data_IF_596362386675
#
_entry.id   IF_596362386675
#
_cell.length_a   1.000
_cell.length_b   1.000
_cell.length_c   1.000
_cell.angle_alpha   90.00
_cell.angle_beta   90.00
_cell.angle_gamma   90.00
#
_symmetry.space_group_name_H-M   'P 1'
#
loop_
_entity.id
_entity.type
_entity.pdbx_description
1 polymer ?
#
# COMPACT_ATOMS: atom_id res chain seq x y z
N UNK A 1 -3.35 5.02 -36.02
CA UNK A 1 -3.19 4.02 -34.95
C UNK A 1 -2.27 4.99 -34.28
N UNK A 2 -2.72 4.78 -32.72
CA UNK A 2 -2.20 5.49 -31.59
C UNK A 2 -0.14 5.20 -31.69
N UNK A 3 0.65 6.26 -31.73
CA UNK A 3 2.00 6.01 -31.46
C UNK A 3 2.50 5.12 -30.28
N UNK A 4 3.30 4.31 -29.87
CA UNK A 4 3.04 3.59 -28.45
C UNK A 4 4.77 4.28 -28.37
N UNK A 5 4.63 5.36 -26.92
CA UNK A 5 5.66 6.22 -26.85
C UNK A 5 6.19 5.54 -25.25
N UNK A 6 7.53 5.67 -24.75
CA UNK A 6 7.86 5.07 -23.62
C UNK A 6 9.16 6.10 -23.57
N UNK A 7 9.50 6.38 -22.00
CA UNK A 7 10.30 7.41 -21.82
C UNK A 7 11.31 6.69 -20.65
N UNK A 8 12.42 5.95 -20.61
CA UNK A 8 12.73 5.51 -19.60
C UNK A 8 14.17 6.67 -18.78
N UNK A 9 14.28 6.96 -17.42
CA UNK A 9 15.20 7.60 -17.18
C UNK A 9 15.74 7.20 -16.22
N UNK A 10 17.12 7.16 -16.40
CA UNK A 10 18.37 6.20 -15.57
C UNK A 10 19.07 7.37 -14.73
N UNK A 11 18.88 7.45 -13.38
CA UNK A 11 19.61 8.48 -12.63
C UNK A 11 20.55 7.89 -11.78
N UNK A 12 22.10 8.30 -11.72
CA UNK A 12 23.18 7.88 -11.11
C UNK A 12 22.75 8.52 -9.38
N UNK A 13 22.50 7.54 -8.76
CA UNK A 13 22.79 7.97 -7.17
C UNK A 13 24.13 7.77 -6.30
N UNK A 14 23.67 8.99 -5.18
CA UNK A 14 24.84 8.61 -4.93
C UNK A 14 24.43 8.38 -2.86
N UNK A 15 24.64 6.83 -2.34
CA UNK A 15 23.69 6.63 -1.58
C UNK A 15 22.12 6.14 -1.45
N UNK A 16 21.89 5.81 -2.61
CA UNK A 16 20.61 5.71 -3.10
C UNK A 16 19.64 7.23 -3.34
N UNK A 17 20.50 8.68 -3.20
CA UNK A 17 19.84 9.24 -3.05
C UNK A 17 19.98 9.72 -4.57
N UNK A 18 19.14 9.93 -5.82
CA UNK A 18 19.02 10.46 -6.82
C UNK A 18 19.92 11.71 -7.48
N UNK A 19 21.19 11.75 -8.13
CA UNK A 19 22.27 13.12 -8.74
C UNK A 19 20.89 13.41 -9.64
N UNK A 20 21.49 14.81 -9.96
CA UNK A 20 21.09 15.80 -11.29
C UNK A 20 21.36 14.95 -12.76
N UNK A 21 22.42 14.58 -12.61
CA UNK A 21 22.48 13.11 -13.84
C UNK A 21 21.78 12.08 -14.12
N UNK A 22 21.68 12.30 -15.48
CA UNK A 22 20.36 11.36 -15.65
C UNK A 22 20.51 10.76 -17.30
N UNK A 23 20.45 9.65 -17.80
CA UNK A 23 20.16 9.41 -19.24
C UNK A 23 19.06 8.79 -19.60
N UNK A 24 18.36 8.96 -20.58
CA UNK A 24 17.19 9.57 -21.13
C UNK A 24 17.16 8.17 -22.00
N UNK A 25 15.93 7.19 -22.07
CA UNK A 25 15.81 6.52 -23.42
C UNK A 25 14.59 6.84 -23.71
N UNK A 26 14.27 7.01 -24.87
CA UNK A 26 12.68 6.85 -25.59
C UNK A 26 12.65 5.83 -26.41
N UNK A 27 13.21 4.42 -26.09
CA UNK A 27 12.93 3.03 -26.50
C UNK A 27 12.62 2.15 -25.72
N UNK A 28 12.23 0.79 -25.95
CA UNK A 28 12.47 0.18 -24.66
C UNK A 28 11.71 -1.22 -25.44
N UNK A 29 11.75 -2.43 -25.64
CA UNK A 29 11.31 -3.32 -26.22
C UNK A 29 10.34 -3.65 -25.57
N UNK A 30 10.27 -4.26 -24.15
CA UNK A 30 9.09 -4.79 -23.26
C UNK A 30 9.29 -4.03 -22.06
N UNK A 31 8.37 -3.43 -21.19
CA UNK A 31 8.12 -3.20 -19.81
C UNK A 31 6.96 -3.90 -19.32
N UNK A 32 7.45 -4.56 -17.87
CA UNK A 32 6.46 -5.24 -16.97
C UNK A 32 6.52 -4.91 -15.99
N UNK A 33 5.32 -4.12 -15.32
CA UNK A 33 5.14 -3.41 -13.71
C UNK A 33 4.04 -4.20 -13.01
N UNK A 34 4.16 -4.65 -11.95
CA UNK A 34 3.50 -5.02 -10.95
C UNK A 34 3.17 -4.38 -9.54
N UNK A 35 2.21 -3.81 -9.49
CA UNK A 35 1.70 -2.71 -8.41
C UNK A 35 0.74 -3.09 -7.27
N UNK A 36 0.79 -3.19 -5.99
CA UNK A 36 0.03 -3.32 -5.46
C UNK A 36 0.04 -2.77 -3.93
N UNK A 37 -1.20 -2.45 -3.33
CA UNK A 37 -1.28 -1.56 -1.89
C UNK A 37 -0.51 -3.11 -0.96
N UNK A 38 -0.84 -3.84 -1.53
CA UNK A 38 -1.05 -5.66 -0.74
C UNK A 38 0.57 -5.76 -0.57
N UNK A 39 1.50 -5.84 -1.50
CA UNK A 39 3.00 -5.68 -1.72
C UNK A 39 3.25 -4.84 -0.92
N UNK A 40 4.42 -5.19 -0.07
CA UNK A 40 5.54 -3.77 0.21
C UNK A 40 6.48 -3.23 -0.71
N UNK A 41 7.04 -3.73 -2.00
CA UNK A 41 7.49 -3.45 -2.95
C UNK A 41 6.85 -3.56 -4.17
N UNK A 42 6.70 -2.65 -5.03
CA UNK A 42 6.10 -2.48 -6.69
C UNK A 42 7.55 -3.12 -7.19
N UNK A 43 7.37 -3.84 -8.36
CA UNK A 43 8.24 -4.14 -9.35
C UNK A 43 8.34 -4.33 -10.75
N UNK A 44 9.27 -3.62 -11.52
CA UNK A 44 9.26 -3.55 -12.61
C UNK A 44 10.54 -4.53 -13.70
N UNK A 45 10.18 -4.48 -14.73
CA UNK A 45 11.15 -5.61 -15.66
C UNK A 45 11.03 -4.74 -16.96
N UNK A 46 12.48 -4.11 -17.32
CA UNK A 46 12.17 -3.79 -18.74
C UNK A 46 13.40 -4.24 -19.17
N UNK A 47 13.15 -4.85 -20.67
CA UNK A 47 13.71 -5.72 -21.71
C UNK A 47 14.30 -4.75 -22.54
N UNK A 48 15.75 -4.35 -23.07
CA UNK A 48 16.15 -3.26 -23.95
C UNK A 48 17.40 -4.08 -24.98
N UNK A 49 17.82 -3.40 -25.90
CA UNK A 49 18.78 -4.08 -26.69
C UNK A 49 19.85 -3.82 -26.36
N UNK A 50 21.19 -5.11 -26.51
CA UNK A 50 22.02 -4.73 -25.54
C UNK A 50 23.56 -3.76 -25.82
N UNK A 51 23.16 -2.96 -27.03
CA UNK A 51 23.57 -2.23 -27.29
C UNK A 51 22.48 -0.44 -27.57
N UNK A 52 22.80 0.60 -26.50
CA UNK A 52 21.73 1.08 -26.15
C UNK A 52 22.55 2.85 -26.27
N UNK A 53 21.83 3.27 -26.69
CA UNK A 53 22.54 5.21 -27.50
C UNK A 53 21.24 6.03 -26.47
N UNK A 54 21.92 6.81 -26.14
CA UNK A 54 21.30 8.26 -25.20
C UNK A 54 20.77 9.34 -26.30
N UNK A 55 20.87 9.43 -27.65
CA UNK A 55 21.22 10.62 -28.41
C UNK A 55 20.53 9.19 -29.72
N UNK A 56 19.32 10.15 -29.56
CA UNK A 56 17.93 9.14 -30.43
C UNK A 56 17.41 10.20 -31.70
N UNK A 57 18.24 11.20 -31.73
CA UNK A 57 17.39 12.06 -32.73
C UNK A 57 18.00 11.15 -34.61
N UNK A 58 16.53 10.72 -34.63
CA UNK A 58 16.74 9.86 -36.27
C UNK A 58 16.83 8.45 -35.91
N UNK A 59 16.12 8.31 -34.52
CA UNK A 59 16.42 6.74 -34.55
C UNK A 59 15.02 5.87 -35.26
N UNK A 60 15.82 5.23 -36.46
CA UNK A 60 14.85 4.28 -37.29
C UNK A 60 15.44 2.66 -36.52
N UNK A 61 14.33 1.61 -36.06
CA UNK A 61 14.56 0.13 -34.96
C UNK A 61 15.06 -0.35 -36.61
N UNK A 62 15.00 -0.59 -37.59
CA UNK A 62 15.89 -0.74 -38.30
C UNK A 62 17.12 -0.60 -38.84
N UNK A 63 17.80 0.67 -38.00
CA UNK A 63 19.30 1.02 -38.37
C UNK A 63 20.12 0.78 -37.28
N UNK A 64 20.07 -0.49 -36.67
CA UNK A 64 21.28 -0.86 -35.99
C UNK A 64 22.60 -1.11 -35.97
N UNK A 65 22.68 -0.72 -38.02
CA UNK A 65 23.79 -0.58 -38.55
C UNK A 65 24.43 0.80 -38.30
N UNK A 66 24.00 1.99 -38.33
CA UNK A 66 24.13 3.28 -38.73
C UNK A 66 24.60 4.07 -36.82
N UNK A 67 25.03 3.75 -36.06
CA UNK A 67 25.36 4.55 -34.94
C UNK A 67 26.58 4.72 -35.02
N UNK A 68 27.23 6.41 -34.79
CA UNK A 68 28.09 6.59 -35.02
C UNK A 68 28.58 6.74 -33.14
N UNK A 69 29.69 6.56 -32.67
CA UNK A 69 30.00 6.71 -31.41
C UNK A 69 30.81 5.76 -30.87
N UNK A 70 31.63 5.89 -29.70
CA UNK A 70 32.29 4.84 -28.46
C UNK A 70 30.92 3.65 -28.33
N UNK A 71 31.19 2.23 -28.49
CA UNK A 71 30.35 1.36 -28.27
C UNK A 71 29.90 1.80 -26.50
N UNK A 72 28.71 2.04 -26.27
CA UNK A 72 28.61 2.13 -24.94
C UNK A 72 27.68 0.48 -24.86
N UNK A 73 27.50 -0.01 -23.60
CA UNK A 73 27.06 -1.12 -23.25
C UNK A 73 25.66 -1.00 -22.63
N UNK A 74 24.89 -1.78 -21.90
CA UNK A 74 23.52 -1.27 -20.92
C UNK A 74 24.40 -1.41 -19.71
N UNK A 75 25.45 -1.92 -19.21
CA UNK A 75 25.87 -1.69 -17.98
C UNK A 75 26.28 -0.40 -17.84
N UNK A 76 26.92 0.57 -18.52
CA UNK A 76 27.56 1.74 -18.81
C UNK A 76 26.24 3.03 -17.84
N UNK A 77 25.02 2.71 -18.20
CA UNK A 77 23.60 3.20 -17.64
C UNK A 77 22.95 2.71 -16.76
N UNK A 78 22.74 1.46 -16.94
CA UNK A 78 21.69 0.70 -16.09
C UNK A 78 23.21 -0.04 -15.40
N UNK A 79 23.15 0.37 -13.95
CA UNK A 79 23.51 0.00 -12.62
C UNK A 79 23.30 -0.26 -11.69
N UNK A 80 23.61 -1.30 -10.90
CA UNK A 80 22.70 -1.83 -9.56
C UNK A 80 22.52 -0.39 -8.43
N UNK A 81 21.00 -0.12 -8.29
CA UNK A 81 20.99 1.17 -7.32
C UNK A 81 21.34 2.76 -7.95
N UNK A 82 21.63 2.54 -8.94
CA UNK A 82 20.56 3.84 -9.84
C UNK A 82 19.33 3.95 -9.56
N UNK A 83 19.11 5.26 -9.87
CA UNK A 83 17.47 5.18 -9.63
C UNK A 83 16.74 5.35 -10.73
N UNK A 84 15.53 4.89 -11.45
CA UNK A 84 15.21 4.27 -12.66
C UNK A 84 13.32 5.27 -12.43
N UNK A 85 12.97 5.81 -13.77
CA UNK A 85 11.78 6.36 -13.97
C UNK A 85 11.42 6.21 -15.11
N UNK A 86 10.07 5.13 -15.29
CA UNK A 86 9.66 4.35 -16.07
C UNK A 86 8.13 5.51 -16.42
N UNK A 87 8.48 5.83 -17.63
CA UNK A 87 6.63 6.73 -18.33
C UNK A 87 6.77 5.60 -19.27
N UNK A 88 5.12 5.66 -19.79
CA UNK A 88 4.58 4.86 -20.67
C UNK A 88 3.12 5.91 -21.08
N UNK A 89 2.73 5.80 -22.50
CA UNK A 89 2.11 5.93 -22.59
C UNK A 89 1.66 6.47 -24.15
N UNK A 90 0.66 6.89 -25.05
CA UNK A 90 -0.09 7.32 -26.12
C UNK A 90 0.16 8.62 -26.88
N UNK A 91 0.79 8.68 -28.30
CA UNK A 91 0.87 10.06 -28.86
C UNK A 91 1.53 10.82 -28.20
N UNK A 92 2.75 10.98 -27.17
CA UNK A 92 3.37 11.71 -26.03
C UNK A 92 2.79 12.37 -25.58
N UNK A 93 1.82 11.56 -24.82
CA UNK A 93 1.42 11.80 -23.53
C UNK A 93 1.69 10.57 -22.61
N UNK A 94 3.03 10.94 -21.55
CA UNK A 94 3.58 10.24 -21.14
C UNK A 94 3.16 10.03 -19.75
N UNK A 95 2.66 9.09 -18.90
CA UNK A 95 2.18 8.71 -17.61
C UNK A 95 3.41 8.35 -16.87
N UNK A 96 3.33 8.74 -15.70
CA UNK A 96 4.30 7.77 -14.37
C UNK A 96 4.17 6.93 -13.89
N UNK A 97 4.64 5.59 -14.70
CA UNK A 97 4.27 4.41 -14.37
C UNK A 97 5.08 3.85 -13.55
N UNK A 98 5.98 4.05 -13.13
CA UNK A 98 7.00 3.56 -11.98
C UNK A 98 7.91 4.24 -11.26
N UNK A 99 8.88 4.16 -10.22
CA UNK A 99 9.56 4.98 -9.78
C UNK A 99 10.21 4.26 -8.75
N UNK A 100 11.73 4.18 -8.89
CA UNK A 100 12.76 2.63 -8.11
C UNK A 100 13.84 2.99 -8.55
N UNK A 101 14.49 1.52 -8.03
CA UNK A 101 15.80 1.36 -8.42
C UNK A 101 16.03 0.25 -8.76
N UNK A 102 17.60 0.50 -9.68
CA UNK A 102 17.43 -1.04 -10.45
C UNK A 102 18.28 -1.97 -9.57
N UNK A 103 17.50 -3.31 -9.41
CA UNK A 103 17.85 -4.57 -8.63
C UNK A 103 18.96 -5.33 -9.23
N UNK A 104 18.48 -5.49 -10.46
CA UNK A 104 19.50 -6.14 -11.14
C UNK A 104 19.53 -6.05 -12.68
N UNK A 105 21.03 -6.33 -13.51
CA UNK A 105 21.01 -5.74 -14.79
C UNK A 105 21.40 -7.20 -15.66
N UNK A 106 21.18 -7.90 -16.23
CA UNK A 106 21.42 -9.25 -16.98
C UNK A 106 21.20 -8.54 -17.88
N UNK A 107 22.61 -9.65 -19.33
CA UNK A 107 22.82 -9.34 -20.34
C UNK A 107 22.90 -10.19 -21.73
N UNK A 108 22.63 -11.32 -21.36
CA UNK A 108 23.31 -12.74 -21.92
C UNK A 108 22.72 -12.25 -23.49
N UNK A 109 21.38 -11.90 -23.94
CA UNK A 109 21.06 -12.44 -25.35
C UNK A 109 20.60 -10.74 -25.50
N UNK A 110 19.22 -10.28 -24.80
CA UNK A 110 18.77 -9.13 -24.65
C UNK A 110 19.56 -8.54 -23.50
N UNK A 111 19.22 -7.42 -22.64
CA UNK A 111 19.39 -6.77 -21.63
C UNK A 111 18.32 -6.28 -20.67
N UNK A 112 17.99 -7.22 -19.94
CA UNK A 112 17.00 -7.52 -18.78
C UNK A 112 17.53 -6.75 -17.58
N UNK A 113 16.25 -5.55 -17.33
CA UNK A 113 16.54 -4.94 -16.22
C UNK A 113 15.66 -5.30 -15.06
N UNK A 114 15.82 -5.66 -13.95
CA UNK A 114 15.02 -5.48 -13.15
C UNK A 114 14.85 -4.45 -12.02
N UNK A 115 13.71 -4.05 -11.41
CA UNK A 115 13.37 -2.89 -10.33
C UNK A 115 12.46 -2.98 -9.31
N UNK A 116 13.08 -2.75 -8.36
CA UNK A 116 12.01 -2.48 -7.26
C UNK A 116 11.72 -1.20 -6.92
N UNK A 117 10.87 -0.43 -6.95
CA UNK A 117 9.92 0.72 -6.27
C UNK A 117 10.90 1.35 -5.19
N UNK A 118 10.78 2.42 -5.21
CA UNK A 118 11.04 3.27 -3.74
C UNK A 118 11.26 2.60 -2.45
N UNK A 119 10.73 1.70 -2.23
CA UNK A 119 10.81 0.84 -0.81
C UNK A 119 12.01 0.14 -0.62
N UNK A 120 12.79 -0.19 -1.79
CA UNK A 120 14.01 -1.05 -1.99
C UNK A 120 15.09 -0.04 -0.99
N UNK A 121 15.01 1.23 -0.73
CA UNK A 121 16.00 1.97 -0.35
C UNK A 121 16.03 1.74 1.72
N UNK A 122 14.37 1.21 1.92
CA UNK A 122 14.00 0.72 3.39
C UNK A 122 14.86 -0.45 3.49
N UNK A 123 15.14 -1.35 2.81
CA UNK A 123 15.71 -2.64 3.00
C UNK A 123 17.30 -2.29 3.21
N UNK A 124 17.77 -1.32 2.73
CA UNK A 124 19.15 -1.12 3.49
C UNK A 124 19.65 0.14 4.78
N UNK A 125 18.43 0.30 4.81
CA UNK A 125 18.18 1.32 5.96
C UNK A 125 18.05 0.39 7.29
N UNK A 126 18.66 0.22 8.23
CA UNK A 126 18.15 -0.13 9.89
C UNK A 126 17.71 0.59 10.31
N UNK A 127 16.61 -0.03 11.26
CA UNK A 127 15.40 0.36 11.69
C UNK A 127 16.00 0.98 13.27
N UNK A 128 17.08 0.48 14.00
CA UNK A 128 18.17 0.86 14.82
C UNK A 128 19.04 1.14 14.42
N UNK A 129 20.14 1.92 15.07
CA UNK A 129 21.47 2.45 14.58
C UNK A 129 22.13 1.62 15.65
N UNK A 130 23.52 1.04 14.88
CA UNK A 130 24.52 0.22 15.54
C UNK A 130 25.26 1.02 16.71
N UNK A 131 25.55 2.54 16.16
CA UNK A 131 26.32 3.04 16.84
C UNK A 131 25.01 4.01 18.44
N UNK A 132 25.68 3.97 19.26
CA UNK A 132 25.31 4.69 21.05
C UNK A 132 23.56 4.21 20.95
N UNK A 133 24.46 3.23 22.06
CA UNK A 133 22.93 1.49 22.21
C UNK A 133 22.46 2.72 23.07
N UNK A 134 22.88 3.66 24.07
CA UNK A 134 21.82 4.44 25.54
C UNK A 134 21.92 5.74 24.97
N UNK A 135 22.20 6.17 23.88
CA UNK A 135 21.74 7.93 23.43
C UNK A 135 20.69 8.22 23.94
N UNK A 136 20.91 8.73 25.13
CA UNK A 136 19.62 9.44 25.85
C UNK A 136 19.10 10.52 25.04
N UNK A 137 19.38 10.88 24.09
CA UNK A 137 18.72 11.69 22.98
C UNK A 137 17.84 11.40 21.98
N UNK A 138 18.16 9.52 21.47
CA UNK A 138 17.33 8.94 20.92
C UNK A 138 16.90 7.76 21.62
N UNK A 139 15.80 7.85 22.12
CA UNK A 139 14.62 6.90 22.74
C UNK A 139 14.32 5.88 22.01
N UNK A 140 14.27 5.94 20.63
CA UNK A 140 14.21 4.83 19.90
C UNK A 140 15.42 4.12 19.33
N UNK A 141 16.47 4.05 19.82
CA UNK A 141 17.77 3.63 19.57
C UNK A 141 18.10 2.92 20.73
N UNK A 142 17.70 3.02 21.72
CA UNK A 142 17.66 2.25 23.45
C UNK A 142 17.76 0.43 23.49
N UNK A 143 18.46 0.10 23.52
CA UNK A 143 18.81 -1.63 23.67
C UNK A 143 17.89 -2.23 24.66
N UNK A 144 16.55 -2.56 24.29
CA UNK A 144 15.78 -3.67 25.16
C UNK A 144 16.88 -4.14 26.68
N UNK A 145 16.50 -3.61 27.69
CA UNK A 145 16.94 -3.90 29.30
C UNK A 145 16.00 -5.49 29.54
N UNK A 146 15.50 -5.54 28.64
CA UNK A 146 14.55 -7.05 28.93
C UNK A 146 14.66 -7.46 27.24
N UNK A 147 14.47 -8.85 27.30
CA UNK A 147 14.94 -9.37 25.67
C UNK A 147 13.39 -9.23 25.04
N UNK A 148 12.43 -9.10 25.66
CA UNK A 148 10.99 -8.91 25.41
C UNK A 148 10.17 -7.26 25.33
N UNK A 149 11.13 -6.67 24.48
CA UNK A 149 10.56 -4.90 24.29
C UNK A 149 11.82 -3.74 24.44
N UNK A 150 11.83 -3.40 23.06
CA UNK A 150 12.90 -2.49 23.56
C UNK A 150 12.42 -1.03 22.50
N UNK A 151 11.21 -0.91 21.80
CA UNK A 151 10.68 0.52 21.87
C UNK A 151 9.22 0.34 22.13
N UNK A 152 9.27 1.28 23.62
CA UNK A 152 7.89 1.37 24.58
C UNK A 152 7.15 3.11 23.57
N UNK A 153 6.20 2.16 23.77
CA UNK A 153 4.32 3.21 23.72
C UNK A 153 5.28 3.46 21.33
N UNK A 154 5.24 2.42 21.01
CA UNK A 154 5.21 2.58 19.76
C UNK A 154 4.55 3.63 18.49
N UNK A 155 4.86 4.58 17.82
CA UNK A 155 4.30 5.49 17.27
C UNK A 155 4.35 5.49 15.97
N UNK A 156 3.89 4.66 14.86
CA UNK A 156 4.63 4.23 13.58
C UNK A 156 4.75 5.99 12.35
N UNK A 157 4.43 6.76 13.01
CA UNK A 157 4.27 8.15 12.45
C UNK A 157 5.66 8.97 12.97
N UNK A 158 5.81 9.19 14.74
CA UNK A 158 7.24 9.11 15.34
C UNK A 158 8.16 8.86 14.83
N UNK A 159 8.23 7.04 14.80
CA UNK A 159 9.08 6.45 14.55
C UNK A 159 9.72 6.73 13.35
N UNK A 160 8.85 6.26 12.02
CA UNK A 160 9.25 7.08 10.79
C UNK A 160 9.65 8.01 9.72
N UNK A 161 9.24 9.29 10.47
CA UNK A 161 9.68 10.55 10.36
C UNK A 161 10.78 10.78 10.69
N UNK A 162 11.05 10.08 12.57
CA UNK A 162 12.30 10.25 12.40
C UNK A 162 13.20 9.52 11.83
N UNK A 163 13.28 8.15 11.76
CA UNK A 163 14.22 7.07 10.86
C UNK A 163 14.50 7.71 9.43
N UNK A 164 13.38 8.38 8.78
CA UNK A 164 13.56 8.66 7.50
C UNK A 164 13.90 9.74 6.96
N UNK A 165 13.61 10.78 7.74
CA UNK A 165 14.15 12.08 7.36
C UNK A 165 15.90 12.34 7.47
N UNK A 166 16.41 11.25 8.47
CA UNK A 166 17.77 11.70 8.34
C UNK A 166 18.19 10.79 7.19
N UNK A 167 17.58 9.92 6.44
CA UNK A 167 18.20 9.68 4.67
C UNK A 167 18.51 10.31 3.75
N UNK A 168 17.46 11.78 4.29
CA UNK A 168 17.42 13.37 3.41
C UNK A 168 16.50 12.17 1.60
N UNK A 169 15.56 11.24 1.78
CA UNK A 169 15.46 11.13 1.01
C UNK A 169 13.60 12.34 0.40
N UNK A 170 13.90 12.27 -1.04
CA UNK A 170 12.90 13.35 -1.56
C UNK A 170 11.32 12.89 -1.70
N UNK A 171 10.89 12.13 -0.73
CA UNK A 171 9.37 11.93 -0.30
C UNK A 171 9.02 12.45 0.81
N UNK A 172 7.57 12.10 0.89
CA UNK A 172 6.33 12.76 2.04
C UNK A 172 6.58 11.36 2.67
N UNK A 173 6.21 11.25 3.84
CA UNK A 173 5.61 10.36 5.03
C UNK A 173 4.34 10.59 5.23
N UNK A 174 3.50 9.94 4.77
CA UNK A 174 1.92 10.16 5.79
C UNK A 174 1.62 8.87 6.25
N UNK A 175 2.19 8.84 7.43
CA UNK A 175 1.75 7.59 8.44
C UNK A 175 0.91 7.60 9.66
N UNK A 176 0.25 6.69 9.88
CA UNK A 176 -0.80 6.26 11.36
C UNK A 176 0.05 6.71 12.44
N UNK A 177 -0.76 7.77 13.12
CA UNK A 177 -0.74 8.70 14.22
C UNK A 177 -1.62 7.89 15.52
N UNK A 178 -0.46 6.84 15.76
CA UNK A 178 -1.24 5.81 16.88
C UNK A 178 -0.53 5.25 17.80
N UNK A 179 -0.74 5.39 18.90
CA UNK A 179 0.28 4.04 20.10
C UNK A 179 0.06 2.86 19.65
N UNK A 180 0.84 2.12 18.98
CA UNK A 180 0.81 0.37 18.90
C UNK A 180 1.34 -0.28 19.99
N UNK A 181 1.18 0.15 20.99
CA UNK A 181 2.06 -0.43 22.58
C UNK A 181 3.41 -0.32 21.83
N UNK A 182 4.26 -1.57 22.80
CA UNK A 182 5.37 -2.13 23.08
C UNK A 182 5.52 -2.95 21.28
N UNK A 183 6.83 -2.79 20.86
CA UNK A 183 7.09 -3.52 19.61
C UNK A 183 9.04 -4.27 20.08
N UNK A 184 9.29 -5.13 20.02
CA UNK A 184 10.36 -5.80 19.06
C UNK A 184 11.22 -5.18 18.30
N UNK A 185 11.77 -4.62 18.12
CA UNK A 185 12.75 -4.28 16.44
C UNK A 185 14.10 -4.50 16.93
N UNK A 186 14.53 -5.86 16.43
CA UNK A 186 16.10 -6.27 16.42
C UNK A 186 17.08 -5.80 16.00
N UNK A 187 18.20 -5.43 16.15
CA UNK A 187 19.14 -4.59 16.07
C UNK A 187 19.75 -4.65 13.59
N UNK A 188 19.48 -6.57 13.76
CA UNK A 188 19.39 -6.46 12.32
C UNK A 188 18.31 -5.99 11.34
N UNK A 189 17.11 -5.63 12.06
CA UNK A 189 15.79 -4.78 10.98
C UNK A 189 16.44 -4.11 10.45
N UNK A 190 15.58 -3.68 9.45
CA UNK A 190 15.78 -3.08 8.24
C UNK A 190 14.31 -2.72 8.22
N UNK A 191 14.38 -1.33 8.09
CA UNK A 191 13.26 -0.40 8.21
C UNK A 191 12.03 -1.35 7.49
N UNK A 192 12.48 -1.65 6.34
CA UNK A 192 11.46 -2.33 5.56
C UNK A 192 10.72 -3.88 6.22
N UNK A 193 11.85 -4.54 7.47
CA UNK A 193 11.51 -5.61 8.13
C UNK A 193 10.03 -5.26 8.64
N UNK A 194 10.85 -3.59 9.91
CA UNK A 194 9.66 -3.47 10.37
C UNK A 194 7.85 -2.99 10.26
N UNK A 195 8.27 -2.79 8.53
CA UNK A 195 7.08 -2.55 7.85
C UNK A 195 6.28 -3.78 7.80
N UNK A 196 6.85 -5.21 7.09
CA UNK A 196 6.54 -6.31 7.26
C UNK A 196 5.98 -7.13 8.21
N UNK A 197 6.45 -6.34 9.92
CA UNK A 197 6.14 -6.81 10.94
C UNK A 197 4.46 -5.75 11.23
N UNK A 198 4.46 -4.74 10.96
CA UNK A 198 3.04 -4.17 11.20
C UNK A 198 1.90 -4.46 10.00
N UNK A 199 2.17 -5.27 8.69
CA UNK A 199 1.58 -5.64 8.31
C UNK A 199 0.76 -6.82 8.62
N UNK A 200 1.65 -7.62 9.27
CA UNK A 200 0.73 -8.67 10.29
C UNK A 200 0.03 -8.48 11.04
N UNK A 201 0.10 -7.05 11.75
CA UNK A 201 -0.96 -6.28 12.58
C UNK A 201 -1.94 -5.62 11.75
N UNK A 202 -1.96 -5.91 10.52
CA UNK A 202 -3.45 -4.91 9.41
C UNK A 202 -2.95 -3.91 8.96
N UNK A 203 -1.32 -3.04 9.03
CA UNK A 203 -1.00 -1.73 9.11
C UNK A 203 -0.05 -1.85 7.49
N UNK A 204 -0.63 -1.47 6.69
CA UNK A 204 -0.35 -1.72 5.19
C UNK A 204 1.21 -0.46 4.77
N UNK A 205 2.06 -0.65 4.45
CA UNK A 205 2.96 0.29 4.12
C UNK A 205 2.74 0.28 2.76
N UNK A 206 3.06 1.25 2.24
CA UNK A 206 3.16 1.30 0.10
C UNK A 206 3.18 3.04 -0.01
N UNK A 207 4.37 3.02 -1.78
CA UNK A 207 4.25 3.96 -1.74
C UNK A 207 2.65 4.63 -2.72
N UNK A 208 2.59 5.61 -2.49
CA UNK A 208 1.07 6.69 -3.46
C UNK A 208 2.23 7.85 -4.26
N UNK A 209 1.54 7.42 -5.29
CA UNK A 209 1.95 8.53 -6.33
C UNK A 209 0.95 9.95 -5.91
N UNK A 210 1.10 10.84 -5.70
CA UNK A 210 0.27 12.52 -5.58
C UNK A 210 0.63 13.01 -6.78
N UNK A 211 0.27 14.33 -6.64
CA UNK A 211 0.22 15.54 -7.59
C UNK A 211 2.13 15.89 -7.27
N UNK A 212 2.02 16.29 -5.48
CA UNK A 212 3.50 16.82 -4.98
C UNK A 212 4.68 15.96 -5.14
N UNK A 213 4.27 14.06 -5.68
CA UNK A 213 5.34 13.78 -5.76
C UNK A 213 5.09 12.03 -4.69
N UNK A 214 5.77 10.70 -4.75
CA UNK A 214 5.69 10.08 -4.13
C UNK A 214 5.58 10.40 -2.91
N UNK A 215 4.54 9.66 -2.16
CA UNK A 215 3.95 9.66 -0.88
C UNK A 215 4.13 8.51 0.16
N UNK A 216 5.57 8.14 0.76
CA UNK A 216 5.03 6.55 1.85
C UNK A 216 3.78 6.77 2.61
N UNK A 217 3.07 6.05 2.81
CA UNK A 217 1.89 5.74 2.88
C UNK A 217 1.96 4.65 4.04
N UNK A 218 1.85 4.45 5.40
CA UNK A 218 1.88 3.47 6.18
C UNK A 218 0.26 3.73 7.11
N UNK A 219 -0.66 3.08 6.69
CA UNK A 219 -1.89 3.26 7.49
C UNK A 219 -2.96 1.79 7.70
N UNK A 220 -3.74 1.68 8.14
CA UNK A 220 -4.33 0.39 8.69
C UNK A 220 -6.14 0.21 7.78
N UNK A 221 -6.01 1.72 6.76
CA UNK A 221 -7.39 1.63 6.08
C UNK A 221 -6.47 1.95 4.52
N UNK A 222 -6.61 1.53 4.22
CA UNK A 222 -5.09 1.33 2.83
C UNK A 222 -6.37 1.46 1.75
N UNK A 223 -7.65 1.59 1.95
CA UNK A 223 -8.87 0.83 0.87
C UNK A 223 -9.89 2.23 1.22
N UNK A 224 -9.74 3.23 2.61
CA UNK A 224 -9.93 4.59 2.83
C UNK A 224 -11.67 4.26 3.32
N UNK A 225 -12.00 3.54 3.77
CA UNK A 225 -13.34 3.10 4.18
C UNK A 225 -14.06 3.94 5.39
N UNK A 226 -15.12 4.75 5.09
CA UNK A 226 -15.43 5.71 5.54
C UNK A 226 -15.91 5.25 6.78
N UNK A 227 -16.26 6.10 8.19
CA UNK A 227 -16.75 6.06 9.10
C UNK A 227 -18.30 5.24 9.26
N UNK A 228 -18.95 6.07 7.88
CA UNK A 228 -20.32 5.18 7.55
C UNK A 228 -20.12 3.89 7.10
N UNK A 229 -19.39 3.34 6.43
CA UNK A 229 -19.51 1.98 5.82
C UNK A 229 -18.40 0.99 6.93
N UNK A 230 -18.02 1.59 7.95
CA UNK A 230 -17.51 0.91 9.13
C UNK A 230 -18.94 0.74 10.20
N UNK A 231 -19.49 1.37 10.45
CA UNK A 231 -20.93 1.28 11.44
C UNK A 231 -21.89 0.53 10.63
N UNK A 232 -22.07 0.22 9.23
CA UNK A 232 -22.96 0.10 8.66
C UNK A 232 -22.31 -1.64 8.61
N UNK A 233 -21.17 -1.84 8.11
CA UNK A 233 -20.51 -3.23 8.87
C UNK A 233 -20.76 -4.29 9.84
N UNK A 234 -20.56 -3.23 10.83
CA UNK A 234 -20.23 -3.60 12.28
C UNK A 234 -21.85 -3.76 12.65
N UNK A 235 -23.27 -3.13 12.31
CA UNK A 235 -24.57 -3.33 12.93
C UNK A 235 -24.88 -4.67 11.94
N UNK A 236 -24.17 -4.77 10.62
CA UNK A 236 -24.83 -5.70 10.05
C UNK A 236 -24.22 -7.43 10.34
N UNK A 237 -22.67 -7.34 11.35
CA UNK A 237 -21.98 -8.12 11.17
C UNK A 237 -21.95 -8.55 12.99
N UNK A 238 -22.37 -7.87 13.80
CA UNK A 238 -22.72 -7.59 15.08
C UNK A 238 -23.44 -8.54 15.70
N UNK A 239 -22.21 -9.11 16.77
CA UNK A 239 -21.89 -10.73 18.10
C UNK A 239 -22.41 -10.28 18.47
N UNK A 240 -23.89 -10.54 19.11
CA UNK A 240 -23.92 -9.87 20.79
C UNK A 240 -23.01 -10.92 21.89
N UNK A 241 -22.65 -10.19 22.70
CA UNK A 241 -22.33 -11.07 23.90
C UNK A 241 -22.55 -9.78 25.23
N UNK A 242 -22.04 -10.87 26.16
CA UNK A 242 -22.24 -9.85 27.79
C UNK A 242 -21.98 -8.74 27.84
N UNK A 243 -20.63 -8.36 26.69
CA UNK A 243 -20.14 -7.29 26.85
C UNK A 243 -20.04 -6.42 25.70
N UNK A 244 -21.29 -6.45 24.91
CA UNK A 244 -21.46 -6.41 23.36
C UNK A 244 -22.57 -6.00 23.10
N UNK A 245 -23.43 -5.17 23.98
CA UNK A 245 -25.46 -4.67 23.61
C UNK A 245 -25.28 -3.89 23.49
N UNK A 246 -26.37 -3.10 23.81
CA UNK A 246 -26.80 -1.61 22.89
C UNK A 246 -25.77 -0.55 23.34
N UNK A 247 -25.15 -0.74 24.44
CA UNK A 247 -24.35 0.29 25.05
C UNK A 247 -23.30 0.99 24.57
N UNK A 248 -22.52 -0.43 23.85
CA UNK A 248 -21.06 -0.85 23.15
C UNK A 248 -21.74 -0.33 21.65
N UNK A 249 -22.82 -1.06 21.06
CA UNK A 249 -23.07 -0.07 19.79
C UNK A 249 -23.25 1.45 19.87
N UNK A 250 -23.74 2.52 20.74
CA UNK A 250 -23.95 3.36 21.30
C UNK A 250 -22.52 4.31 20.91
N UNK A 251 -21.53 3.76 21.79
CA UNK A 251 -20.04 4.19 21.47
C UNK A 251 -19.30 4.07 20.42
N UNK A 252 -19.47 2.73 19.73
CA UNK A 252 -18.94 2.43 18.71
C UNK A 252 -19.99 3.55 17.91
N UNK A 253 -20.43 3.72 17.29
CA UNK A 253 -21.17 4.83 16.78
C UNK A 253 -20.70 6.27 17.13
N UNK A 254 -20.79 7.12 18.43
CA UNK A 254 -19.99 7.86 19.07
C UNK A 254 -18.83 8.63 18.29
N UNK A 255 -17.81 7.49 18.43
CA UNK A 255 -16.72 6.93 18.29
C UNK A 255 -16.34 7.11 16.65
N UNK A 256 -16.95 6.71 16.30
CA UNK A 256 -16.64 6.82 14.33
C UNK A 256 -17.43 8.41 13.95
N UNK A 257 -18.36 8.77 14.52
CA UNK A 257 -18.35 9.89 14.53
C UNK A 257 -17.52 11.04 14.91
N UNK A 258 -16.82 10.73 15.42
CA UNK A 258 -15.43 11.81 16.03
C UNK A 258 -14.44 11.53 15.01
N UNK A 259 -14.32 9.91 14.74
CA UNK A 259 -13.20 9.52 13.88
C UNK A 259 -13.92 10.02 12.22
N UNK A 260 -14.94 10.54 11.72
CA UNK A 260 -15.67 10.64 10.63
C UNK A 260 -14.94 12.36 10.31
N UNK A 261 -15.24 13.16 11.50
CA UNK A 261 -14.95 14.60 11.48
C UNK A 261 -12.97 14.63 11.25
N UNK A 262 -12.84 14.03 11.75
CA UNK A 262 -10.64 13.75 11.66
C UNK A 262 -10.75 13.53 10.29
N UNK A 263 -11.24 12.04 9.92
CA UNK A 263 -10.95 12.01 8.40
C UNK A 263 -11.38 13.04 7.24
N UNK A 264 -12.52 13.78 7.75
CA UNK A 264 -12.81 14.71 6.45
C UNK A 264 -11.92 15.81 6.53
N UNK A 265 -11.64 16.43 7.73
CA UNK A 265 -10.48 17.31 8.30
C UNK A 265 -9.35 17.00 7.10
N UNK A 266 -8.85 15.96 7.45
CA UNK A 266 -7.37 15.07 6.53
C UNK A 266 -8.00 14.43 5.03
N UNK A 267 -8.95 14.97 4.57
CA UNK A 267 -9.38 14.56 3.04
C UNK A 267 -9.45 16.37 2.36
N UNK A 268 -10.39 17.47 3.15
CA UNK A 268 -10.01 18.69 2.67
C UNK A 268 -8.56 19.52 2.63
N UNK A 269 -7.90 18.67 3.18
CA UNK A 269 -6.43 18.98 3.15
C UNK A 269 -5.22 18.78 2.07
N UNK A 270 -6.03 17.66 0.95
CA UNK A 270 -5.62 17.01 -0.02
C UNK A 270 -6.00 17.56 -1.56
N UNK A 271 -6.22 18.50 -1.23
CA UNK A 271 -6.80 19.35 -2.33
C UNK A 271 -5.75 19.83 -3.34
N UNK A 272 -5.09 18.55 -4.01
CA UNK A 272 -3.74 19.38 -5.03
C UNK A 272 -4.46 17.43 -6.33
N UNK A 273 -5.17 17.48 -7.08
CA UNK A 273 -5.59 16.39 -7.85
C UNK A 273 -4.93 15.21 -8.44
N UNK A 274 -4.60 13.73 -8.13
CA UNK A 274 -5.10 12.73 -8.68
C UNK A 274 -6.80 12.31 -8.90
N UNK A 275 -7.13 12.93 -10.04
CA UNK A 275 -8.41 12.02 -9.95
C UNK A 275 -8.58 10.57 -10.04
N UNK A 276 -7.94 9.78 -8.67
CA UNK A 276 -8.55 8.47 -8.24
C UNK A 276 -10.08 8.12 -8.19
N UNK A 277 -10.21 8.45 -9.62
CA UNK A 277 -11.78 7.78 -10.10
C UNK A 277 -11.79 7.85 -11.80
N UNK A 278 -11.73 6.37 -12.37
CA UNK A 278 -11.71 6.44 -13.56
C UNK A 278 -12.64 5.02 -14.24
N UNK A 279 -13.33 5.68 -15.30
CA UNK A 279 -14.54 5.39 -15.89
C UNK A 279 -14.02 3.89 -17.13
N UNK A 280 -14.65 2.89 -16.50
CA UNK A 280 -14.48 2.19 -18.05
C UNK A 280 -15.87 1.37 -17.93
N UNK A 281 -16.19 1.55 -19.30
CA UNK A 281 -17.34 0.74 -20.38
C UNK A 281 -17.37 -1.09 -21.03
N UNK A 282 -17.93 -1.67 -20.35
CA UNK A 282 -17.88 -3.08 -21.17
C UNK A 282 -18.02 -3.31 -22.89
N UNK A 283 -17.52 -3.89 -23.20
CA UNK A 283 -17.47 -3.44 -24.96
C UNK A 283 -17.08 -2.09 -25.51
N UNK A 284 -16.58 -1.34 -24.60
CA UNK A 284 -15.66 -0.28 -24.86
C UNK A 284 -14.24 -0.05 -24.92
N UNK A 285 -14.22 0.15 -23.38
CA UNK A 285 -12.67 -0.22 -22.95
C UNK A 285 -12.14 -1.39 -22.26
N UNK A 286 -12.99 -2.56 -22.34
CA UNK A 286 -12.62 -3.41 -21.55
C UNK A 286 -12.51 -4.38 -22.54
N UNK A 287 -11.38 -4.71 -22.84
CA UNK A 287 -10.59 -6.17 -23.90
C UNK A 287 -11.31 -7.42 -22.70
N UNK A 288 -10.90 -7.91 -22.24
CA UNK A 288 -11.65 -9.22 -21.10
C UNK A 288 -12.09 -8.65 -19.94
N UNK A 289 -12.88 -9.43 -19.43
CA UNK A 289 -13.62 -9.63 -18.40
C UNK A 289 -13.84 -11.37 -17.47
N UNK A 290 -12.76 -10.67 -16.74
CA UNK A 290 -12.88 -11.61 -15.59
C UNK A 290 -13.22 -11.88 -14.24
N UNK A 291 -14.17 -10.94 -13.82
CA UNK A 291 -14.59 -10.26 -12.44
C UNK A 291 -15.89 -11.41 -12.06
N UNK A 292 -15.91 -11.29 -10.96
CA UNK A 292 -16.61 -12.41 -10.39
C UNK A 292 -17.76 -11.47 -9.49
N UNK A 293 -18.96 -11.42 -9.28
CA UNK A 293 -19.81 -10.39 -8.02
C UNK A 293 -19.11 -11.27 -6.76
N UNK A 294 -19.05 -10.78 -5.39
CA UNK A 294 -18.98 -10.84 -4.01
C UNK A 294 -19.81 -10.43 -3.25
N UNK A 295 -20.27 -11.27 -2.30
CA UNK A 295 -21.26 -10.04 -1.42
C UNK A 295 -20.15 -10.54 -0.06
N UNK A 296 -20.75 -9.51 1.00
CA UNK A 296 -20.57 -9.76 2.30
C UNK A 296 -21.04 -11.27 3.02
N UNK A 297 -22.23 -12.27 2.63
CA UNK A 297 -22.70 -13.15 3.05
C UNK A 297 -22.14 -14.29 2.34
N UNK A 298 -21.28 -14.26 1.54
CA UNK A 298 -20.73 -15.07 0.75
C UNK A 298 -19.69 -16.33 1.42
N UNK A 299 -19.26 -15.77 2.50
CA UNK A 299 -17.90 -16.70 3.76
C UNK A 299 -18.57 -16.48 4.80
N UNK A 300 -19.26 -17.45 5.74
CA UNK A 300 -19.57 -17.27 6.85
C UNK A 300 -17.96 -17.23 7.77
N UNK A 301 -17.94 -16.27 8.12
CA UNK A 301 -16.47 -16.06 9.02
C UNK A 301 -16.58 -15.32 10.03
N UNK A 302 -15.96 -15.14 11.05
CA UNK A 302 -15.89 -14.20 11.94
C UNK A 302 -14.20 -14.18 12.31
N UNK A 303 -13.95 -12.44 13.22
CA UNK A 303 -13.02 -12.56 13.22
C UNK A 303 -12.93 -11.95 14.95
N UNK A 304 -11.71 -12.00 15.61
CA UNK A 304 -12.01 -12.19 17.16
C UNK A 304 -10.70 -11.41 17.22
N UNK A 305 -11.20 -10.23 17.92
CA UNK A 305 -10.05 -9.14 19.07
C UNK A 305 -9.60 -9.59 20.41
N UNK A 306 -8.92 -9.60 20.90
CA UNK A 306 -8.96 -9.88 22.57
C UNK A 306 -7.65 -8.66 22.71
N UNK A 307 -8.01 -7.77 23.65
CA UNK A 307 -6.69 -7.01 24.80
C UNK A 307 -6.78 -7.35 25.79
N UNK A 308 -5.55 -7.77 26.01
CA UNK A 308 -4.87 -8.02 27.88
C UNK A 308 -4.29 -7.03 28.43
N UNK A 309 -4.43 -6.95 29.89
CA UNK A 309 -4.00 -5.92 30.27
C UNK A 309 -2.95 -6.43 31.58
N UNK A 310 -2.67 -5.85 32.35
CA UNK A 310 -1.25 -6.17 32.68
C UNK A 310 -1.55 -6.52 34.10
N UNK A 311 -2.85 -7.06 34.73
CA UNK A 311 -3.44 -6.71 35.91
C UNK A 311 -4.81 -8.72 35.56
N UNK A 312 -4.67 -8.46 34.25
CA UNK A 312 -5.32 -9.61 34.14
C UNK A 312 -4.94 -10.61 32.58
N UNK A 313 -5.43 -12.03 33.25
CA UNK A 313 -4.76 -13.11 31.88
C UNK A 313 -6.09 -13.25 31.05
N UNK A 314 -7.48 -13.12 31.58
CA UNK A 314 -8.43 -12.74 30.74
C UNK A 314 -8.35 -11.91 29.98
N UNK A 315 -8.57 -11.80 28.67
CA UNK A 315 -9.00 -10.49 28.03
C UNK A 315 -10.51 -9.94 27.81
N UNK A 316 -10.49 -8.75 27.69
CA UNK A 316 -12.03 -8.35 26.83
C UNK A 316 -11.70 -8.15 25.22
N UNK A 317 -12.79 -9.09 24.89
CA UNK A 317 -12.66 -9.45 23.36
C UNK A 317 -13.86 -9.36 22.49
N UNK A 318 -13.85 -8.74 21.80
CA UNK A 318 -14.99 -9.12 20.63
C UNK A 318 -15.42 -10.08 19.53
N UNK A 319 -16.50 -10.52 18.78
CA UNK A 319 -16.24 -11.03 17.56
C UNK A 319 -17.36 -10.31 16.65
N UNK A 320 -16.54 -10.37 15.76
CA UNK A 320 -17.57 -9.81 14.54
C UNK A 320 -17.35 -11.05 13.31
N UNK A 321 -18.72 -10.64 12.62
CA UNK A 321 -19.24 -11.45 11.85
C UNK A 321 -19.97 -12.21 11.73
N UNK A 322 -20.06 -13.87 11.54
CA UNK A 322 -21.21 -14.42 11.39
C UNK A 322 -20.88 -15.43 13.15
N UNK A 323 -22.12 -15.44 13.63
CA UNK A 323 -21.76 -15.96 15.09
C UNK A 323 -21.52 -17.57 15.14
N UNK A 324 -21.84 -18.22 14.21
CA UNK A 324 -21.40 -19.91 13.73
C UNK A 324 -19.88 -20.00 12.78
N UNK A 325 -19.83 -18.52 12.06
CA UNK A 325 -18.59 -18.81 11.21
C UNK A 325 -17.12 -18.74 11.48
N UNK A 326 -17.08 -19.62 10.74
CA UNK A 326 -15.09 -19.92 10.48
C UNK A 326 -14.47 -19.00 11.27
N UNK A 327 -13.77 -19.09 12.35
CA UNK A 327 -13.07 -18.02 13.11
C UNK A 327 -11.90 -17.72 11.98
N UNK A 328 -11.49 -17.04 11.50
CA UNK A 328 -10.15 -16.61 10.15
C UNK A 328 -8.91 -15.98 10.87
N UNK A 329 -9.21 -15.50 12.03
CA UNK A 329 -7.86 -14.97 12.91
C UNK A 329 -8.15 -14.59 14.14
N UNK A 330 -7.76 -14.54 15.36
CA UNK A 330 -7.67 -13.50 16.58
C UNK A 330 -6.25 -12.96 16.71
N UNK A 331 -7.24 -11.69 16.50
CA UNK A 331 -6.16 -10.58 16.74
C UNK A 331 -5.85 -10.25 18.05
N UNK A 332 -4.26 -9.96 18.94
CA UNK A 332 -4.25 -10.34 20.14
C UNK A 332 -3.58 -8.80 20.49
N UNK A 333 -3.63 -8.14 21.41
CA UNK A 333 -3.51 -6.58 21.42
C UNK A 333 -3.16 -6.87 23.07
N UNK A 334 -2.01 -5.74 23.40
CA UNK A 334 -1.56 -6.23 24.89
C UNK A 334 -1.50 -4.45 25.41
N UNK A 335 -2.07 -4.26 26.90
CA UNK A 335 -2.22 -2.72 27.14
C UNK A 335 -1.27 -3.46 28.94
N UNK A 336 0.36 -3.23 28.54
CA UNK A 336 1.38 -3.06 29.65
C UNK A 336 1.28 -2.35 30.58
N UNK A 337 0.83 -1.26 30.68
CA UNK A 337 0.92 -0.37 31.53
C UNK A 337 -0.66 -0.13 32.33
N UNK A 338 -1.80 -0.50 31.93
CA UNK A 338 -3.19 -0.18 32.40
C UNK A 338 -3.70 -1.08 33.35
N UNK A 339 -4.22 -0.90 34.42
CA UNK A 339 -5.01 -1.90 35.01
C UNK A 339 -6.38 -1.73 34.54
N UNK A 340 -7.11 -3.12 34.55
CA UNK A 340 -8.70 -3.69 34.74
C UNK A 340 -9.19 -3.01 36.23
N UNK A 341 -9.87 -1.90 36.35
CA UNK A 341 -10.38 -1.39 37.44
C UNK A 341 -11.60 -2.71 38.66
N UNK A 342 -11.27 -2.58 39.35
CA UNK A 342 -11.90 -3.96 40.47
C UNK A 342 -13.37 -3.58 41.22
N UNK A 343 -13.65 -2.61 40.67
CA UNK A 343 -14.90 -2.12 41.73
C UNK A 343 -15.62 -2.46 40.15
N UNK A 344 -16.90 -2.99 40.64
CA UNK A 344 -18.14 -3.76 39.55
C UNK A 344 -18.56 -2.53 38.21
N UNK A 345 -18.95 -1.18 39.10
CA UNK A 345 -19.82 -0.51 38.54
C UNK A 345 -18.52 0.34 36.98
N UNK A 346 -16.94 0.67 37.42
CA UNK A 346 -16.24 1.03 37.13
C UNK A 346 -16.07 0.11 35.86
N UNK A 347 -15.85 -1.03 36.42
CA UNK A 347 -15.17 -2.26 35.22
C UNK A 347 -16.13 -2.26 34.12
N UNK A 348 -17.61 -1.92 34.49
CA UNK A 348 -18.11 -2.64 33.36
C UNK A 348 -18.27 -0.86 32.64
N UNK A 349 -18.02 -0.30 32.77
CA UNK A 349 -18.16 1.11 32.01
C UNK A 349 -16.51 1.17 31.59
N UNK A 350 -15.27 0.72 32.02
CA UNK A 350 -14.75 0.53 31.23
C UNK A 350 -14.41 -0.44 30.15
N UNK A 351 -14.65 -1.69 30.81
CA UNK A 351 -15.18 -2.98 29.25
C UNK A 351 -15.56 -2.68 28.09
N UNK A 352 -17.04 -1.55 28.49
CA UNK A 352 -17.59 -0.80 27.43
C UNK A 352 -17.08 -0.28 26.76
N UNK A 353 -16.06 0.97 27.17
CA UNK A 353 -15.60 1.46 26.23
C UNK A 353 -14.73 1.00 25.27
N UNK A 354 -13.38 -0.17 26.43
CA UNK A 354 -12.71 -0.80 25.22
C UNK A 354 -12.85 -1.64 24.41
N UNK A 355 -14.27 -2.40 24.59
CA UNK A 355 -15.10 -3.38 23.60
C UNK A 355 -15.19 -2.44 22.20
N UNK A 356 -15.85 -0.92 22.55
CA UNK A 356 -16.26 -0.17 21.32
C UNK A 356 -14.87 0.20 20.68
N UNK A 357 -13.62 0.35 21.41
CA UNK A 357 -12.63 0.34 20.52
C UNK A 357 -12.21 -0.46 19.49
N UNK A 358 -12.57 -1.76 20.51
CA UNK A 358 -11.77 -3.13 19.77
C UNK A 358 -12.83 -3.43 18.35
N UNK A 359 -14.43 -2.85 18.63
CA UNK A 359 -15.26 -3.17 17.43
C UNK A 359 -14.34 -2.11 16.05
N UNK A 360 -13.78 -0.96 16.42
CA UNK A 360 -13.84 -0.60 15.42
C UNK A 360 -12.28 -0.83 14.59
N UNK A 361 -11.29 -1.32 15.48
CA UNK A 361 -10.27 -1.82 15.24
C UNK A 361 -10.47 -3.48 14.02
N UNK A 362 -11.46 -4.08 14.58
CA UNK A 362 -12.02 -5.37 14.19
C UNK A 362 -12.53 -5.14 13.26
N UNK A 363 -13.23 -4.13 12.93
CA UNK A 363 -14.30 -3.83 11.66
C UNK A 363 -12.78 -4.14 10.36
N UNK A 364 -12.08 -2.93 10.28
CA UNK A 364 -11.51 -3.08 9.34
C UNK A 364 -10.97 -4.22 8.48
N UNK A 365 -10.46 -5.57 9.71
CA UNK A 365 -10.19 -6.99 9.72
C UNK A 365 -11.26 -7.48 8.84
N UNK A 366 -12.20 -7.69 10.19
CA UNK A 366 -13.33 -8.44 8.87
C UNK A 366 -13.45 -7.89 7.70
N UNK A 367 -13.88 -6.75 7.31
CA UNK A 367 -14.07 -6.68 6.01
C UNK A 367 -13.41 -7.38 5.37
N UNK A 368 -11.50 -7.40 5.13
CA UNK A 368 -11.26 -8.56 4.11
C UNK A 368 -11.37 -9.56 3.95
N UNK A 369 -12.06 -10.03 5.59
CA UNK A 369 -12.35 -11.35 5.10
C UNK A 369 -13.63 -11.82 4.54
N UNK A 370 -14.99 -10.45 4.36
CA UNK A 370 -15.90 -10.40 4.04
C UNK A 370 -15.95 -9.67 2.89
N UNK A 371 -15.45 -9.90 2.12
CA UNK A 371 -15.47 -9.25 0.84
C UNK A 371 -16.94 -8.64 0.41
N UNK A 372 -17.15 -7.44 -0.11
CA UNK A 372 -18.84 -6.74 -0.53
C UNK A 372 -18.29 -6.23 -2.30
N UNK A 373 -18.48 -6.75 -3.43
CA UNK A 373 -17.67 -6.15 -4.55
C UNK A 373 -17.38 -7.18 -5.67
N UNK A 374 -16.32 -6.85 -6.06
CA UNK A 374 -15.78 -7.91 -6.89
C UNK A 374 -14.45 -8.66 -6.67
N UNK A 375 -14.06 -9.62 -7.23
CA UNK A 375 -12.82 -10.74 -6.83
C UNK A 375 -12.81 -10.63 -8.59
N UNK A 376 -11.37 -10.86 -8.86
CA UNK A 376 -10.99 -11.17 -10.14
C UNK A 376 -10.33 -9.89 -10.85
N UNK A 377 -10.07 -10.12 -12.33
CA UNK A 377 -9.56 -8.79 -13.03
C UNK A 377 -10.32 -7.89 -14.04
N UNK A 378 -10.00 -6.81 -14.91
CA UNK A 378 -10.18 -6.35 -16.12
C UNK A 378 -9.41 -6.27 -17.02
N UNK A 379 -8.99 -6.80 -18.48
CA UNK A 379 -7.58 -6.44 -19.33
C UNK A 379 -8.09 -5.19 -19.67
N UNK A 380 -7.47 -4.38 -19.61
CA UNK A 380 -7.77 -3.05 -20.74
C UNK A 380 -6.63 -2.34 -21.50
N UNK A 381 -6.61 -1.66 -22.35
CA UNK A 381 -5.53 -0.83 -22.80
C UNK A 381 -5.29 0.09 -21.99
N UNK A 382 -3.52 0.30 -22.52
CA UNK A 382 -2.81 1.32 -21.18
C UNK A 382 -3.71 2.55 -20.90
N UNK A 383 -4.64 3.29 -21.15
CA UNK A 383 -5.51 4.08 -21.13
C UNK A 383 -7.05 3.93 -21.15
N UNK A 384 -7.40 4.17 -20.10
CA UNK A 384 -7.35 5.30 -18.62
C UNK A 384 -6.64 4.79 -17.83
N UNK A 385 -4.98 5.59 -16.99
CA UNK A 385 -4.30 5.42 -16.87
C UNK A 385 -5.00 4.63 -15.49
N UNK A 386 -4.46 3.58 -14.73
CA UNK A 386 -5.36 3.49 -13.44
C UNK A 386 -4.23 2.72 -12.67
N UNK A 387 -3.57 3.38 -10.99
CA UNK A 387 -3.13 3.21 -10.44
C UNK A 387 -4.03 2.52 -9.16
N UNK A 388 -3.09 1.38 -8.11
CA UNK A 388 -3.62 1.02 -6.69
C UNK A 388 -4.15 1.87 -6.18
N UNK A 389 -5.11 1.75 -5.39
CA UNK A 389 -5.92 2.72 -4.38
C UNK A 389 -6.84 3.79 -5.12
N UNK A 390 -7.10 3.66 -6.46
CA UNK A 390 -7.48 4.50 -7.43
C UNK A 390 -9.02 3.59 -6.96
N UNK A 391 -10.01 4.43 -7.63
CA UNK A 391 -11.40 4.01 -7.67
C UNK A 391 -11.66 4.13 -9.31
N UNK A 392 -12.46 2.30 -9.54
CA UNK A 392 -13.16 2.47 -11.14
C UNK A 392 -13.96 2.43 -10.94
N UNK A 393 -15.07 3.36 -12.07
CA UNK A 393 -16.17 3.27 -12.49
C UNK A 393 -16.85 2.30 -13.33
N UNK A 394 -17.28 1.47 -13.06
CA UNK A 394 -17.84 0.37 -14.40
C UNK A 394 -19.49 0.94 -14.80
N UNK A 395 -19.35 0.41 -16.10
CA UNK A 395 -21.10 0.62 -16.54
C UNK A 395 -20.93 -0.93 -17.65
N UNK A 396 -21.61 -1.60 -16.98
CA UNK A 396 -21.92 -3.08 -18.24
C UNK A 396 -23.59 -2.55 -18.39
N UNK A 397 -23.83 -2.38 -19.77
CA UNK A 397 -25.39 -2.48 -19.75
C UNK A 397 -26.13 -3.75 -20.05
N UNK A 398 -25.23 -5.05 -19.80
CA UNK A 398 -26.09 -6.10 -19.92
C UNK A 398 -26.00 -7.29 -18.44
N UNK A 399 -24.89 -6.70 -17.82
CA UNK A 399 -24.66 -7.27 -16.66
C UNK A 399 -25.03 -6.07 -15.24
N UNK A 400 -25.66 -5.78 -15.09
CA UNK A 400 -25.96 -4.33 -14.13
C UNK A 400 -25.41 -4.86 -12.75
N UNK A 401 -25.09 -6.05 -12.07
CA UNK A 401 -24.38 -6.63 -10.59
C UNK A 401 -22.94 -6.05 -10.79
N UNK A 402 -22.32 -5.75 -11.84
CA UNK A 402 -21.37 -5.29 -12.37
C UNK A 402 -21.10 -4.00 -12.22
N UNK A 403 -21.77 -3.41 -12.26
CA UNK A 403 -21.83 -1.49 -12.44
C UNK A 403 -21.91 -1.37 -11.24
N UNK A 404 -20.91 -0.21 -10.57
CA UNK A 404 -20.73 0.56 -9.60
C UNK A 404 -19.21 1.17 -9.62
N UNK A 405 -19.14 1.63 -8.66
CA UNK A 405 -17.82 2.09 -8.17
C UNK A 405 -16.97 1.24 -7.28
N UNK A 406 -16.04 0.49 -7.89
CA UNK A 406 -14.69 -0.25 -6.77
C UNK A 406 -13.24 0.15 -7.01
N UNK A 407 -12.61 -0.47 -5.57
CA UNK A 407 -11.01 0.48 -5.43
C UNK A 407 -10.51 -0.85 -6.18
N UNK A 408 -9.30 -0.41 -6.57
CA UNK A 408 -8.18 -1.36 -7.29
C UNK A 408 -7.43 -1.25 -6.12
N UNK A 409 -6.94 -2.95 -5.89
CA UNK A 409 -6.24 -3.38 -5.41
C UNK A 409 -4.81 -3.42 -6.34
N UNK A 410 -4.71 -4.03 -7.27
CA UNK A 410 -3.41 -4.15 -8.15
C UNK A 410 -3.50 -3.95 -9.51
N UNK A 411 -2.61 -3.90 -9.79
CA UNK A 411 -2.54 -3.31 -11.29
C UNK A 411 -1.10 -4.02 -11.97
N UNK A 412 -1.57 -4.81 -13.20
CA UNK A 412 -0.07 -5.32 -13.92
C UNK A 412 -0.48 -4.80 -15.02
N UNK A 413 0.99 -4.17 -15.78
CA UNK A 413 1.17 -3.43 -16.51
C UNK A 413 2.07 -4.03 -17.71
N UNK A 414 2.09 -4.35 -18.93
CA UNK A 414 2.86 -4.91 -19.72
C UNK A 414 2.89 -3.86 -21.26
N UNK A 415 3.60 -3.73 -21.84
CA UNK A 415 4.11 -2.22 -22.72
C UNK A 415 5.40 -3.38 -23.66
N UNK A 416 4.79 -2.97 -25.24
CA UNK A 416 6.27 -3.70 -25.77
C UNK A 416 5.68 -4.16 -26.85
N UNK A 417 6.15 -4.82 -27.74
CA UNK A 417 5.56 -5.53 -29.12
C UNK A 417 3.77 -5.76 -29.13
N UNK A 418 3.40 -6.18 -28.26
CA UNK A 418 1.43 -6.51 -28.29
C UNK A 418 0.97 -4.84 -27.51
N UNK A 419 1.71 -3.83 -27.30
CA UNK A 419 0.95 -3.20 -27.44
C UNK A 419 1.11 -2.44 -25.88
N UNK A 420 0.27 -1.64 -25.80
CA UNK A 420 0.64 -1.54 -23.75
C UNK A 420 -1.31 -1.75 -23.39
N UNK A 421 -0.96 -2.57 -22.21
CA UNK A 421 -2.44 -3.11 -21.78
C UNK A 421 -2.17 -2.87 -20.34
N UNK A 422 -3.32 -3.46 -19.49
CA UNK A 422 -3.20 -2.91 -17.98
C UNK A 422 -4.01 -4.09 -17.51
N UNK A 423 -3.98 -5.24 -16.30
CA UNK A 423 -4.89 -5.81 -15.90
C UNK A 423 -4.91 -5.60 -14.32
N UNK A 424 -6.09 -4.77 -14.26
CA UNK A 424 -6.89 -4.13 -13.37
C UNK A 424 -7.34 -4.87 -12.37
N UNK A 425 -6.61 -5.34 -11.43
CA UNK A 425 -7.43 -6.46 -10.27
C UNK A 425 -8.55 -5.28 -9.33
N UNK A 426 -9.47 -5.48 -9.16
CA UNK A 426 -10.90 -4.77 -8.35
C UNK A 426 -10.96 -5.38 -7.22
N UNK A 427 -11.56 -4.70 -5.89
CA UNK A 427 -11.59 -5.37 -4.76
C UNK A 427 -13.09 -4.86 -4.38
N UNK A 428 -13.40 -4.30 -3.26
CA UNK A 428 -14.69 -3.73 -2.86
C UNK A 428 -15.24 -2.81 -3.80
N UNK A 429 -16.61 -3.12 -3.68
CA UNK A 429 -17.44 -1.65 -3.60
C UNK A 429 -17.11 -0.61 -3.11
N UNK A 430 -17.37 0.47 -3.66
CA UNK A 430 -17.51 2.08 -2.63
C UNK A 430 -18.44 2.61 -2.58
N UNK A 431 -19.18 2.78 -1.53
CA UNK A 431 -20.58 3.46 -1.69
C UNK A 431 -20.57 4.34 -1.92
N UNK A 432 -21.62 5.08 -3.31
CA UNK A 432 -21.47 6.73 -3.49
C UNK A 432 -21.93 7.84 -1.58
N UNK A 433 -21.12 7.94 -1.43
CA UNK A 433 -21.40 9.32 0.00
C UNK A 433 -21.96 10.28 -0.45
#
# INVERSE_FOLDING_TARGET
MLKLNAKIKVYETVRLIPSPKFYEFNYVKNVSINSSYKSLTDTATIVMPQKVYTDTKGYDQSLFTNASGEEKTIHDFFKLENYIEIFLGYDGDYKPAFRGYITGVQSDTNAVITCEDAMYAFKKVKAVKDNNVQDKKDNLNIVAVNPATNVDNFNPKIFFEKRIKELKLPFKVNALDENLGNIVVSRNHSLSQVFEMLKDKGIYTYFKTELTGPVLTITNNPQQHTANELSGFIDRNFIKSPISGALVKKLINEGLNLLASQLNKALQSIAGGFSGRVNFRFRHNIIEDKLVVVNESSKNTRTRVEKYFKNSNTPIYIELGDPNGQLVKTHVLHDDNENLPKDPAVFEKTTTEIASELYQYGALRAMQSKPNGLEGYILTFGEPFVRPTDKVILENAKDKEKNGTFQVEKVERNYGENGYRQKIYLGRRVESV
#
